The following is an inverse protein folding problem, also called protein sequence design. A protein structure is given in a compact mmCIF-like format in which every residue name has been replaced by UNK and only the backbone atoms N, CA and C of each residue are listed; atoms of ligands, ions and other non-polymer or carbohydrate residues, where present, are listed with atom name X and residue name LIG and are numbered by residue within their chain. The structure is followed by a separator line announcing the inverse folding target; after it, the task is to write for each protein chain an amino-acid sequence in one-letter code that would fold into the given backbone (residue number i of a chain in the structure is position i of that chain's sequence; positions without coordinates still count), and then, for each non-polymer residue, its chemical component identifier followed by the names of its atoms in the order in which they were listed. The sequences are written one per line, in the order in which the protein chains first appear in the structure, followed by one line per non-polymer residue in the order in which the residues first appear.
data_IF_073832365455
#
_entry.id   IF_073832365455
#
_cell.length_a   1.000
_cell.length_b   1.000
_cell.length_c   1.000
_cell.angle_alpha   90.00
_cell.angle_beta   90.00
_cell.angle_gamma   90.00
#
_symmetry.space_group_name_H-M   'P 1'
#
loop_
_entity.id
_entity.type
_entity.pdbx_description
1 polymer ?
#
# COMPACT_ATOMS: atom_id res chain seq x y z
N UNK A 1 14.41 -17.98 -7.69
CA UNK A 1 14.76 -16.88 -6.67
C UNK A 1 13.63 -16.58 -5.56
N UNK A 2 14.49 -16.45 -4.33
CA UNK A 2 13.89 -16.46 -3.15
C UNK A 2 12.56 -15.20 -3.20
N UNK A 3 11.62 -15.24 -2.73
CA UNK A 3 10.77 -14.09 -2.55
C UNK A 3 10.80 -13.44 -1.78
N UNK A 4 10.92 -12.53 -1.23
CA UNK A 4 11.23 -11.26 0.27
C UNK A 4 9.50 -10.80 0.19
N UNK A 5 9.01 -10.49 1.19
CA UNK A 5 7.70 -10.21 1.29
C UNK A 5 8.18 -8.32 2.25
N UNK A 6 7.54 -7.56 1.67
CA UNK A 6 7.69 -6.15 2.10
C UNK A 6 6.63 -5.70 2.11
N UNK A 7 6.65 -4.79 3.18
CA UNK A 7 5.31 -3.52 3.33
C UNK A 7 5.92 -1.93 2.97
N UNK A 8 4.55 -1.68 3.11
CA UNK A 8 4.91 -0.09 2.68
C UNK A 8 3.32 0.96 3.38
N UNK A 9 3.50 1.81 3.98
CA UNK A 9 2.62 2.50 4.43
C UNK A 9 2.36 3.89 3.42
N UNK A 10 0.90 3.66 2.85
CA UNK A 10 -0.05 4.83 2.33
C UNK A 10 -0.76 5.38 3.39
N UNK A 11 -0.16 6.74 3.76
CA UNK A 11 -0.92 7.33 5.15
C UNK A 11 -2.73 8.18 4.33
N UNK A 12 -3.52 8.49 4.92
CA UNK A 12 -4.24 9.22 4.39
C UNK A 12 -4.21 10.65 4.79
N UNK A 13 -4.26 11.45 3.15
CA UNK A 13 -3.95 12.49 2.94
C UNK A 13 -4.36 13.41 4.27
N UNK A 14 -5.81 13.28 4.58
CA UNK A 14 -7.07 14.78 5.53
C UNK A 14 -7.47 13.18 6.29
N UNK A 15 -7.46 13.80 7.60
CA UNK A 15 -8.11 12.92 8.54
C UNK A 15 -9.78 12.79 8.34
N UNK A 16 -10.23 13.49 7.86
CA UNK A 16 -11.65 13.84 6.95
C UNK A 16 -11.90 13.66 5.73
N UNK A 17 -11.71 12.73 5.35
CA UNK A 17 -11.90 12.09 3.68
C UNK A 17 -12.94 11.17 3.90
N UNK A 18 -14.16 11.23 2.85
CA UNK A 18 -15.06 10.09 2.82
C UNK A 18 -14.26 8.52 2.55
N UNK A 19 -14.99 7.90 2.75
CA UNK A 19 -14.37 6.25 2.28
C UNK A 19 -13.96 6.35 0.74
N UNK A 20 -14.88 7.01 -0.20
CA UNK A 20 -14.86 7.32 -1.48
C UNK A 20 -13.52 7.94 -2.02
N UNK A 21 -12.68 9.28 -1.28
CA UNK A 21 -12.11 9.90 -1.32
C UNK A 21 -10.38 8.86 -1.05
N UNK A 22 -10.89 8.26 0.10
CA UNK A 22 -9.74 7.64 0.63
C UNK A 22 -9.33 6.05 -0.23
N UNK A 23 -10.07 5.45 -1.16
CA UNK A 23 -10.72 3.99 -1.70
C UNK A 23 -9.71 4.82 -3.20
N UNK A 24 -10.41 5.98 -3.79
CA UNK A 24 -9.63 7.28 -4.74
C UNK A 24 -7.82 7.11 -4.67
N UNK A 25 -7.62 7.54 -3.63
CA UNK A 25 -6.22 7.74 -2.90
C UNK A 25 -5.82 6.59 -3.06
N UNK A 26 -5.93 5.74 -2.49
CA UNK A 26 -4.85 4.18 -2.63
C UNK A 26 -5.25 3.80 -4.04
N UNK A 27 -6.01 4.03 -4.85
CA UNK A 27 -6.41 3.40 -6.18
C UNK A 27 -4.78 4.12 -6.78
N UNK A 28 -4.80 5.62 -6.65
CA UNK A 28 -3.46 6.66 -7.46
C UNK A 28 -2.41 6.03 -6.92
N UNK A 29 -2.28 5.60 -5.39
CA UNK A 29 -0.62 5.12 -5.21
C UNK A 29 -0.49 3.80 -5.51
N UNK A 30 -1.34 2.98 -5.75
CA UNK A 30 -1.18 1.97 -6.34
C UNK A 30 -0.92 1.66 -7.58
N UNK A 31 -2.05 2.73 -8.52
CA UNK A 31 -1.24 3.00 -10.28
C UNK A 31 0.41 3.60 -10.14
N UNK A 32 0.70 4.37 -9.26
CA UNK A 32 1.93 4.87 -9.04
C UNK A 32 3.31 4.50 -9.00
N UNK A 33 2.71 3.55 -7.66
CA UNK A 33 4.15 2.63 -7.23
C UNK A 33 4.55 1.99 -8.19
N UNK A 34 5.97 1.81 -8.20
CA UNK A 34 6.91 1.15 -8.80
C UNK A 34 6.54 -0.55 -9.25
N UNK A 35 5.25 -0.70 -8.99
CA UNK A 35 5.12 -1.88 -9.06
C UNK A 35 5.80 -3.28 -10.25
N UNK A 36 6.50 -2.73 -11.25
CA UNK A 36 6.51 -3.79 -11.90
C UNK A 36 7.90 -4.89 -11.14
N UNK A 37 7.57 -6.38 -10.80
CA UNK A 37 7.56 -7.36 -10.49
C UNK A 37 7.53 -7.08 -8.62
N UNK A 38 6.50 -6.60 -8.19
CA UNK A 38 5.54 -6.37 -6.98
C UNK A 38 4.22 -7.27 -7.00
N UNK A 39 4.65 -8.48 -6.55
CA UNK A 39 3.04 -9.26 -6.28
C UNK A 39 2.15 -8.69 -5.08
N UNK A 40 1.45 -8.01 -4.92
CA UNK A 40 0.84 -7.36 -3.48
C UNK A 40 -0.43 -8.84 -3.24
N UNK A 41 -0.02 -9.09 -2.15
CA UNK A 41 -0.81 -10.65 -1.68
C UNK A 41 -2.06 -9.82 -0.60
N UNK A 42 -2.08 -8.45 0.50
CA UNK A 42 -2.70 -8.15 1.87
C UNK A 42 -2.50 -6.46 1.47
N UNK A 43 -3.42 -5.78 1.92
CA UNK A 43 -3.56 -4.58 2.10
C UNK A 43 -4.91 -4.28 3.26
N UNK A 44 -4.18 -3.84 4.19
CA UNK A 44 -4.62 -3.76 5.51
C UNK A 44 -4.81 -2.31 5.97
N UNK A 45 -6.26 -1.85 6.41
CA UNK A 45 -6.31 -0.35 6.97
C UNK A 45 -6.14 -0.51 9.06
N UNK A 46 -5.04 1.00 8.35
CA UNK A 46 -4.80 1.50 10.03
C UNK A 46 -4.89 2.54 10.54
N UNK A 47 -5.62 2.31 11.63
CA UNK A 47 -6.49 3.74 12.09
C UNK A 47 -5.65 4.17 14.10
N UNK A 48 -4.62 3.25 14.56
CA UNK A 48 -4.23 3.87 15.50
C UNK A 48 -2.79 4.71 15.28
N UNK A 49 -2.79 5.68 15.89
CA UNK A 49 -1.46 6.49 15.36
C UNK A 49 -1.65 7.36 13.61
N UNK A 50 -1.74 6.96 13.04
CA UNK A 50 -1.96 7.63 12.02
C UNK A 50 -3.13 6.97 11.33
N UNK A 51 -3.97 7.46 10.26
CA UNK A 51 -4.76 7.04 9.52
C UNK A 51 -4.39 5.97 7.66
N UNK A 52 -4.45 5.45 7.71
CA UNK A 52 -4.13 4.66 6.74
C UNK A 52 -4.04 3.60 5.83
N UNK A 53 -3.14 2.91 5.20
CA UNK A 53 -2.89 1.45 4.77
C UNK A 53 -1.82 1.45 4.88
N UNK A 54 -1.61 -0.47 5.07
CA UNK A 54 -0.34 -1.22 4.95
C UNK A 54 -0.49 -1.52 3.33
N UNK A 55 0.63 -1.74 2.72
CA UNK A 55 0.14 -2.76 1.81
C UNK A 55 1.80 -3.65 1.64
N UNK A 56 0.97 -5.06 1.77
CA UNK A 56 1.85 -5.95 1.80
C UNK A 56 2.40 -6.13 0.21
N UNK A 57 3.48 -6.89 0.01
CA UNK A 57 3.96 -6.88 -1.63
C UNK A 57 5.27 -7.99 -1.13
N UNK A 58 5.45 -9.17 -2.73
CA UNK A 58 5.92 -10.39 -2.54
C UNK A 58 6.83 -8.93 -3.59
N UNK A 59 8.42 -9.51 -3.79
CA UNK A 59 9.08 -9.15 -4.75
C UNK A 59 10.33 -10.57 -4.47
N UNK A 60 10.68 -10.42 -6.10
CA UNK A 60 11.91 -11.26 -6.18
C UNK A 60 13.21 -10.95 -5.86
N UNK A 61 13.76 -11.70 -4.76
CA UNK A 61 14.78 -11.52 -4.21
C UNK A 61 16.13 -10.72 -5.56
N UNK A 62 16.11 -9.89 -5.76
CA UNK A 62 17.38 -9.51 -6.79
C UNK A 62 19.42 -9.77 -6.14
N UNK A 63 19.24 -10.96 -6.30
CA UNK A 63 20.44 -11.60 -6.17
C UNK A 63 21.57 -10.64 -7.17
#
# INVERSE_FOLDING_TARGET
MPLEEKKTFVEDPKPNMTTEEKNRHLSYMLGTAPHHGRNIFRIERVEIGASGWWIHYRTESSD
#
